data_IF_659755512276
#
_entry.id   IF_659755512276
#
_cell.length_a   1.000
_cell.length_b   1.000
_cell.length_c   1.000
_cell.angle_alpha   90.00
_cell.angle_beta   90.00
_cell.angle_gamma   90.00
#
_symmetry.space_group_name_H-M   'P 1'
#
loop_
_entity.id
_entity.type
_entity.pdbx_description
1 polymer ?
#
# COMPACT_ATOMS: atom_id res chain seq x y z
N UNK A 1 20.82 32.78 -19.14
CA UNK A 1 20.50 31.76 -17.96
C UNK A 1 19.96 32.05 -16.49
N UNK A 2 18.21 32.01 -16.37
CA UNK A 2 17.51 32.54 -15.77
C UNK A 2 17.47 32.40 -14.87
N UNK A 3 16.85 33.41 -13.45
CA UNK A 3 16.81 33.12 -12.23
C UNK A 3 16.28 32.08 -11.54
N UNK A 4 16.56 30.86 -11.49
CA UNK A 4 16.28 29.66 -10.68
C UNK A 4 17.02 29.74 -9.32
N UNK A 5 17.35 31.01 -8.41
CA UNK A 5 17.52 31.45 -7.38
C UNK A 5 16.45 30.68 -6.33
N UNK A 6 16.90 29.84 -5.33
CA UNK A 6 16.14 29.00 -4.00
C UNK A 6 14.97 29.85 -3.60
N UNK A 7 15.38 31.10 -3.44
CA UNK A 7 13.74 31.95 -3.31
C UNK A 7 12.55 31.75 -3.58
N UNK A 8 12.87 31.73 -5.63
CA UNK A 8 12.01 31.84 -6.19
C UNK A 8 11.28 30.38 -6.39
N UNK A 9 12.14 29.05 -5.79
CA UNK A 9 11.28 27.89 -5.74
C UNK A 9 10.33 27.58 -5.08
N UNK A 10 11.20 28.21 -3.77
CA UNK A 10 9.93 28.38 -2.12
C UNK A 10 8.79 29.11 -2.71
N UNK A 11 8.76 30.28 -3.21
CA UNK A 11 7.57 31.22 -3.89
C UNK A 11 6.38 29.86 -4.36
N UNK A 12 7.13 29.25 -5.21
CA UNK A 12 6.68 28.39 -5.93
C UNK A 12 6.07 27.15 -4.95
N UNK A 13 6.74 27.11 -4.06
CA UNK A 13 5.99 25.40 -3.69
C UNK A 13 5.18 25.77 -2.39
N UNK A 14 4.79 27.42 -2.28
CA UNK A 14 4.09 28.41 -0.86
C UNK A 14 3.06 28.08 -1.78
N UNK A 15 2.93 28.85 -3.14
CA UNK A 15 1.69 28.96 -4.11
C UNK A 15 1.01 27.59 -4.52
N UNK A 16 1.53 26.72 -4.30
CA UNK A 16 1.07 25.11 -4.57
C UNK A 16 0.77 24.29 -3.22
N UNK A 17 1.18 25.01 -2.20
CA UNK A 17 0.77 24.28 -0.97
C UNK A 17 -0.53 25.13 -0.75
N UNK A 18 -0.47 26.57 -0.86
CA UNK A 18 -2.12 27.77 -0.76
C UNK A 18 -3.23 26.55 -1.70
N UNK A 19 -2.81 26.50 -3.09
CA UNK A 19 -3.97 25.99 -4.15
C UNK A 19 -4.49 24.28 -3.49
N UNK A 20 -3.23 23.80 -3.25
CA UNK A 20 -3.47 22.60 -3.41
C UNK A 20 -3.87 21.89 -1.77
N UNK A 21 -3.21 22.55 -0.99
CA UNK A 21 -3.42 22.21 0.82
C UNK A 21 -1.86 21.24 0.66
N UNK A 22 -1.26 21.67 2.05
CA UNK A 22 -0.23 21.16 2.63
C UNK A 22 -0.10 19.37 2.76
N UNK A 23 -1.20 18.58 2.83
CA UNK A 23 -1.78 17.37 3.24
C UNK A 23 -2.05 16.45 1.50
N UNK A 24 -2.37 17.49 0.33
CA UNK A 24 -2.51 17.06 -0.40
C UNK A 24 -1.20 16.68 -1.55
N UNK A 25 -0.15 17.85 -1.67
CA UNK A 25 1.01 17.25 -2.60
C UNK A 25 1.64 16.27 -1.71
N UNK A 26 1.90 15.84 -0.19
CA UNK A 26 2.36 14.49 -0.12
C UNK A 26 1.54 13.29 -0.60
N UNK A 27 0.36 13.27 -0.38
CA UNK A 27 -0.54 12.06 -1.33
C UNK A 27 -0.19 12.20 -2.60
N UNK A 28 0.00 13.36 -3.78
CA UNK A 28 0.02 13.33 -5.07
C UNK A 28 1.57 12.73 -5.44
N UNK A 29 2.44 13.16 -4.31
CA UNK A 29 3.90 12.78 -4.38
C UNK A 29 3.76 11.33 -4.57
N UNK A 30 3.42 10.64 -3.15
CA UNK A 30 3.38 9.27 -2.75
C UNK A 30 2.31 8.36 -4.29
N UNK A 31 1.07 8.93 -4.38
CA UNK A 31 0.70 8.07 -5.71
C UNK A 31 1.29 8.01 -7.24
N UNK A 32 2.07 9.52 -7.22
CA UNK A 32 2.61 9.75 -8.43
C UNK A 32 4.09 8.80 -8.57
N UNK A 33 4.54 8.82 -7.35
CA UNK A 33 5.57 8.02 -7.10
C UNK A 33 5.63 6.16 -7.33
N UNK A 34 4.52 5.73 -6.75
CA UNK A 34 4.60 4.37 -6.68
C UNK A 34 4.03 4.35 -8.42
N UNK A 35 3.28 5.12 -9.12
CA UNK A 35 3.71 4.68 -10.93
C UNK A 35 4.55 4.69 -11.33
N UNK A 36 5.16 5.73 -11.20
CA UNK A 36 6.82 5.75 -11.62
C UNK A 36 7.42 4.94 -11.38
N UNK A 37 7.29 4.20 -9.87
CA UNK A 37 8.24 3.39 -9.72
C UNK A 37 8.07 1.96 -10.29
N UNK A 38 6.75 1.66 -10.75
CA UNK A 38 6.25 0.70 -11.77
C UNK A 38 7.19 0.26 -12.94
N UNK A 39 6.46 1.45 -13.31
CA UNK A 39 6.90 2.05 -14.91
C UNK A 39 8.47 1.99 -15.41
N UNK A 40 9.18 2.28 -13.83
CA UNK A 40 10.66 2.50 -13.95
C UNK A 40 11.43 1.33 -13.64
N UNK A 41 10.17 0.06 -13.06
CA UNK A 41 11.17 -1.12 -13.03
C UNK A 41 10.48 -1.65 -14.59
N UNK A 42 9.52 -1.66 -14.98
CA UNK A 42 8.80 -2.37 -16.20
C UNK A 42 9.89 -1.88 -17.65
N UNK A 43 10.18 -0.53 -17.81
CA UNK A 43 11.38 0.14 -18.53
C UNK A 43 12.35 -0.08 -18.14
N UNK A 44 13.07 -0.53 -17.15
CA UNK A 44 14.38 -0.83 -16.84
C UNK A 44 14.81 -2.73 -17.10
N UNK A 45 13.85 -3.13 -17.32
CA UNK A 45 13.79 -4.41 -18.07
C UNK A 45 13.91 -4.55 -19.64
N UNK A 46 13.56 -3.68 -19.80
CA UNK A 46 13.66 -2.92 -21.55
C UNK A 46 14.99 -2.10 -21.89
N UNK A 47 15.88 -1.86 -21.36
CA UNK A 47 16.95 -1.11 -20.70
C UNK A 47 18.14 -2.13 -20.38
N UNK A 48 17.65 -2.77 -19.49
CA UNK A 48 18.60 -3.93 -19.32
C UNK A 48 18.70 -4.81 -20.07
N UNK A 49 17.80 -5.59 -21.24
CA UNK A 49 17.74 -6.19 -22.04
C UNK A 49 18.60 -5.50 -23.22
N UNK A 50 19.31 -4.71 -23.22
CA UNK A 50 20.01 -3.81 -24.18
C UNK A 50 21.44 -3.75 -23.66
N UNK A 51 21.79 -4.10 -22.53
CA UNK A 51 23.06 -4.13 -21.49
C UNK A 51 23.42 -5.70 -21.26
N UNK A 52 22.41 -6.58 -20.93
CA UNK A 52 22.63 -8.15 -20.73
C UNK A 52 23.44 -8.70 -20.89
N UNK A 53 24.46 -8.67 -21.84
CA UNK A 53 25.59 -9.21 -22.49
C UNK A 53 26.54 -8.86 -21.27
N UNK A 54 26.21 -8.17 -20.05
CA UNK A 54 27.19 -8.05 -18.88
C UNK A 54 26.84 -7.92 -17.65
N UNK A 55 26.71 -8.43 -16.70
CA UNK A 55 26.19 -8.53 -14.95
C UNK A 55 25.14 -8.73 -14.54
N UNK A 56 25.21 -10.04 -14.27
CA UNK A 56 23.72 -10.26 -13.20
C UNK A 56 23.94 -9.87 -11.89
N UNK A 57 22.78 -9.71 -11.29
CA UNK A 57 23.00 -9.36 -9.81
C UNK A 57 22.93 -8.70 -8.99
N UNK A 58 22.48 -7.09 -9.42
CA UNK A 58 22.14 -6.56 -8.05
C UNK A 58 20.30 -5.66 -7.93
N UNK A 59 19.57 -5.99 -6.71
CA UNK A 59 18.89 -4.84 -5.89
C UNK A 59 17.68 -5.46 -6.48
N UNK A 60 17.35 -6.93 -5.51
CA UNK A 60 16.47 -7.78 -4.86
C UNK A 60 16.18 -6.81 -3.41
N UNK A 61 15.68 -5.61 -3.86
CA UNK A 61 15.30 -5.03 -1.92
C UNK A 61 14.75 -3.51 -2.22
N UNK A 62 13.94 -3.32 -3.08
CA UNK A 62 12.70 -1.95 -2.59
C UNK A 62 11.43 -2.37 -2.11
N UNK A 63 11.28 -3.29 -1.68
CA UNK A 63 10.10 -3.68 -1.45
C UNK A 63 9.42 -3.69 0.14
N UNK A 64 9.96 -3.25 1.07
CA UNK A 64 9.84 -3.32 2.67
C UNK A 64 9.40 -1.72 3.07
N UNK A 65 9.35 -0.90 2.89
CA UNK A 65 8.62 0.61 3.40
C UNK A 65 7.77 1.30 2.56
N UNK A 66 6.66 1.00 2.98
CA UNK A 66 5.80 1.96 4.03
C UNK A 66 4.27 1.35 4.21
N UNK A 67 4.60 0.98 5.49
CA UNK A 67 3.59 0.50 6.90
C UNK A 67 3.47 1.95 7.40
N UNK A 68 1.85 2.65 7.32
CA UNK A 68 1.48 3.72 7.69
C UNK A 68 1.26 3.68 9.15
N UNK A 69 1.36 4.66 10.08
CA UNK A 69 1.40 4.31 11.46
C UNK A 69 0.00 3.90 12.00
N UNK A 70 0.60 2.81 12.86
CA UNK A 70 -0.49 1.85 13.68
C UNK A 70 -0.40 2.90 15.15
N UNK A 71 -1.35 3.47 15.09
CA UNK A 71 -1.70 3.61 16.98
C UNK A 71 -1.61 2.47 17.44
N UNK A 72 -1.35 2.48 18.33
CA UNK A 72 -1.59 1.57 19.49
C UNK A 72 -2.26 1.84 20.19
N UNK A 73 -3.16 0.13 20.07
CA UNK A 73 -3.76 -0.30 21.31
C UNK A 73 -3.55 -1.71 21.52
N UNK A 74 -3.77 -1.82 22.75
CA UNK A 74 -2.71 -3.27 23.21
C UNK A 74 -4.33 -4.01 23.32
N UNK A 75 -4.51 -5.09 22.61
CA UNK A 75 -5.47 -6.46 22.97
C UNK A 75 -4.76 -7.38 22.32
N UNK A 76 -4.26 -8.24 23.66
CA UNK A 76 -4.53 -9.53 23.62
C UNK A 76 -5.60 -10.01 22.54
N UNK A 77 -5.41 -10.60 21.32
CA UNK A 77 -6.30 -11.54 20.30
C UNK A 77 -5.27 -12.77 19.30
N UNK A 78 -5.54 -13.85 20.02
CA UNK A 78 -4.49 -14.97 18.57
C UNK A 78 -5.43 -14.87 17.30
N UNK A 79 -4.41 -14.71 16.35
CA UNK A 79 -4.92 -14.49 15.05
C UNK A 79 -5.48 -15.93 14.52
N UNK A 80 -6.56 -16.32 14.43
CA UNK A 80 -7.02 -17.40 13.36
C UNK A 80 -8.15 -16.81 12.49
N UNK A 81 -7.75 -17.19 10.89
CA UNK A 81 -9.01 -17.68 9.77
C UNK A 81 -9.62 -16.77 9.15
N UNK A 82 -9.17 -16.33 8.10
CA UNK A 82 -10.16 -16.30 6.77
C UNK A 82 -11.57 -16.88 6.76
N UNK A 83 -12.56 -16.04 6.65
CA UNK A 83 -13.20 -17.20 5.60
C UNK A 83 -15.04 -16.77 5.76
N UNK A 84 -15.32 -16.43 7.01
CA UNK A 84 -16.96 -16.32 7.30
C UNK A 84 -17.34 -14.81 7.89
N UNK A 85 -18.56 -13.92 7.57
CA UNK A 85 -19.14 -13.14 8.53
C UNK A 85 -19.41 -13.31 9.83
N UNK A 86 -18.97 -13.40 10.63
CA UNK A 86 -19.35 -13.42 12.25
C UNK A 86 -20.93 -12.96 12.68
N UNK A 87 -21.74 -14.15 12.45
CA UNK A 87 -23.00 -13.86 12.64
C UNK A 87 -23.44 -13.48 14.13
N UNK A 88 -24.52 -12.48 14.41
CA UNK A 88 -24.80 -12.30 15.52
C UNK A 88 -25.14 -13.59 16.51
N UNK A 89 -24.45 -12.75 17.78
CA UNK A 89 -24.99 -13.91 18.57
C UNK A 89 -26.27 -14.40 18.91
N UNK A 90 -27.06 -15.61 18.32
CA UNK A 90 -28.34 -15.91 18.47
C UNK A 90 -29.12 -16.37 16.95
N UNK A 91 -28.43 -15.99 16.03
CA UNK A 91 -28.72 -16.63 14.40
C UNK A 91 -27.68 -17.57 14.21
N UNK A 92 -28.85 -19.04 13.72
CA UNK A 92 -28.99 -20.19 13.65
C UNK A 92 -28.82 -20.67 12.07
N UNK A 93 -27.52 -21.28 11.33
CA UNK A 93 -27.93 -21.45 10.16
C UNK A 93 -28.82 -22.79 9.44
N UNK A 94 -30.12 -22.65 9.10
CA UNK A 94 -30.46 -23.13 8.54
C UNK A 94 -30.51 -24.08 7.51
N UNK A 95 -30.26 -24.88 7.11
CA UNK A 95 -30.13 -25.78 5.48
C UNK A 95 -31.52 -25.43 5.20
N UNK A 96 -31.30 -25.63 3.84
CA UNK A 96 -32.78 -25.72 3.05
C UNK A 96 -34.00 -27.44 3.20
N UNK A 97 -32.84 -28.23 3.73
CA UNK A 97 -33.79 -29.20 4.74
C UNK A 97 -34.41 -29.24 6.05
N UNK A 98 -34.58 -27.49 6.70
CA UNK A 98 -34.67 -27.46 7.84
C UNK A 98 -33.85 -28.03 9.12
N UNK A 99 -33.06 -28.24 8.93
CA UNK A 99 -32.23 -29.31 10.08
C UNK A 99 -30.99 -28.26 10.78
N UNK A 100 -31.00 -28.09 11.81
CA UNK A 100 -30.17 -27.11 12.57
C UNK A 100 -29.07 -28.16 12.79
N UNK A 101 -27.60 -27.87 12.18
CA UNK A 101 -26.88 -28.61 12.39
C UNK A 101 -25.77 -27.85 13.37
N UNK A 102 -25.54 -28.79 14.83
CA UNK A 102 -24.67 -28.22 15.44
C UNK A 102 -23.11 -28.69 14.82
N UNK A 103 -22.61 -28.00 14.91
CA UNK A 103 -20.88 -27.87 14.94
C UNK A 103 -20.21 -28.09 16.24
N UNK A 104 -20.37 -29.24 16.33
CA UNK A 104 -19.78 -29.24 17.89
C UNK A 104 -17.61 -29.98 17.42
N UNK A 105 -17.00 -28.37 17.73
CA UNK A 105 -15.68 -28.46 17.61
C UNK A 105 -15.06 -29.70 18.71
N UNK A 106 -14.47 -30.62 18.57
CA UNK A 106 -13.93 -31.27 19.44
C UNK A 106 -13.20 -32.37 18.22
N UNK A 107 -11.65 -32.11 18.55
CA UNK A 107 -10.54 -33.48 18.43
C UNK A 107 -10.41 -33.89 17.00
#
# INVERSE_FOLDING_TARGET
MGPFNGPTIAILVILAVLLFGAKKLPELARSLGRSARILKAESKGLVEEENESTEDDTQQQAGRQQQGPQAAAPTDAPQQQQGYPQLPAGQRIVHESGEPTRHTYGN
#
